data_IF_616822992323
#
_entry.id   IF_616822992323
#
_cell.length_a   1.000
_cell.length_b   1.000
_cell.length_c   1.000
_cell.angle_alpha   90.00
_cell.angle_beta   90.00
_cell.angle_gamma   90.00
#
_symmetry.space_group_name_H-M   'P 1'
#
loop_
_entity.id
_entity.type
_entity.pdbx_description
1 polymer ?
#
# COMPACT_ATOMS: atom_id res chain seq x y z
N UNK A 1 -48.01 -9.97 77.06
CA UNK A 1 -47.00 -8.53 76.65
C UNK A 1 -46.14 -8.57 75.56
N UNK A 2 -45.20 -9.90 75.65
CA UNK A 2 -43.92 -9.89 74.74
C UNK A 2 -44.42 -9.75 73.74
N UNK A 3 -45.52 -10.73 72.94
CA UNK A 3 -45.89 -11.12 71.76
C UNK A 3 -46.45 -9.47 70.69
N UNK A 4 -46.66 -9.07 72.06
CA UNK A 4 -47.50 -7.52 71.17
C UNK A 4 -46.78 -6.54 71.16
N UNK A 5 -45.53 -6.81 71.87
CA UNK A 5 -44.20 -5.72 71.81
C UNK A 5 -43.77 -5.89 70.97
N UNK A 6 -43.05 -7.07 70.14
CA UNK A 6 -42.42 -7.89 68.97
C UNK A 6 -43.51 -7.06 67.60
N UNK A 7 -44.41 -7.69 67.77
CA UNK A 7 -45.06 -7.01 66.63
C UNK A 7 -45.10 -5.53 66.48
N UNK A 8 -45.49 -4.80 67.39
CA UNK A 8 -44.77 -2.93 67.28
C UNK A 8 -43.64 -2.92 67.04
N UNK A 9 -42.50 -3.50 67.33
CA UNK A 9 -41.46 -3.52 67.14
C UNK A 9 -41.02 -3.37 65.45
N UNK A 10 -41.48 -4.60 64.93
CA UNK A 10 -41.84 -5.23 63.38
C UNK A 10 -42.42 -4.55 62.74
N UNK A 11 -43.02 -3.54 63.09
CA UNK A 11 -44.01 -2.33 62.19
C UNK A 11 -43.27 -1.17 62.45
N UNK A 12 -42.63 -0.92 63.24
CA UNK A 12 -41.39 0.13 63.06
C UNK A 12 -40.74 -0.04 62.29
N UNK A 13 -39.71 -1.36 62.51
CA UNK A 13 -38.38 -1.54 61.89
C UNK A 13 -39.04 -1.65 60.30
N UNK A 14 -40.05 -2.22 59.89
CA UNK A 14 -40.67 -2.51 58.62
C UNK A 14 -41.05 -0.34 58.13
N UNK A 15 -41.22 -0.13 58.75
CA UNK A 15 -41.99 1.66 58.40
C UNK A 15 -40.05 2.08 58.44
N UNK A 16 -39.25 2.38 58.93
CA UNK A 16 -37.97 2.54 59.35
C UNK A 16 -37.06 2.65 57.62
N UNK A 17 -37.14 0.72 57.29
CA UNK A 17 -36.82 0.38 56.30
C UNK A 17 -37.38 0.94 54.84
N UNK A 18 -38.54 1.23 55.23
CA UNK A 18 -39.47 1.62 53.97
C UNK A 18 -39.38 3.05 53.79
N UNK A 19 -38.92 4.13 54.88
CA UNK A 19 -38.66 5.14 54.74
C UNK A 19 -37.22 5.66 54.15
N UNK A 20 -35.81 4.70 54.32
CA UNK A 20 -34.93 4.56 53.99
C UNK A 20 -34.90 3.95 52.17
N UNK A 21 -35.72 2.83 52.33
CA UNK A 21 -35.70 2.89 50.66
C UNK A 21 -36.34 3.93 49.50
N UNK A 22 -36.99 4.66 50.71
CA UNK A 22 -37.91 5.71 49.81
C UNK A 22 -36.67 6.64 49.64
N UNK A 23 -36.22 7.25 50.61
CA UNK A 23 -35.15 8.50 50.72
C UNK A 23 -33.94 7.75 49.44
N UNK A 24 -33.78 7.12 49.56
CA UNK A 24 -32.50 6.28 48.77
C UNK A 24 -32.96 6.07 47.24
N UNK A 25 -34.17 5.84 46.85
CA UNK A 25 -35.37 6.03 45.64
C UNK A 25 -34.95 7.47 45.08
N UNK A 26 -35.40 8.36 45.93
CA UNK A 26 -35.35 9.57 45.40
C UNK A 26 -34.00 10.39 45.80
N UNK A 27 -33.03 9.90 46.39
CA UNK A 27 -31.58 10.45 46.17
C UNK A 27 -30.61 10.10 44.81
N UNK A 28 -31.34 8.88 44.37
CA UNK A 28 -31.18 8.11 43.08
C UNK A 28 -31.80 8.72 41.71
N UNK A 29 -33.04 9.70 42.37
CA UNK A 29 -33.55 9.96 41.34
C UNK A 29 -33.31 11.77 40.56
N UNK A 30 -31.40 11.89 41.22
CA UNK A 30 -30.84 12.67 40.31
C UNK A 30 -30.67 12.19 38.76
N UNK A 31 -32.08 11.96 37.71
CA UNK A 31 -31.98 12.00 36.56
C UNK A 31 -30.55 12.47 36.00
N UNK A 32 -30.34 13.82 36.26
CA UNK A 32 -29.03 14.69 35.83
C UNK A 32 -27.68 14.31 35.87
N UNK A 33 -27.24 13.69 36.62
CA UNK A 33 -25.82 13.36 37.17
C UNK A 33 -25.39 11.55 37.26
N UNK A 34 -25.16 11.50 35.81
CA UNK A 34 -24.37 9.93 35.54
C UNK A 34 -23.53 10.08 36.77
N UNK A 35 -23.48 8.50 37.30
CA UNK A 35 -22.81 7.76 38.57
C UNK A 35 -21.42 7.81 38.20
N UNK A 36 -20.64 7.84 39.11
CA UNK A 36 -18.95 7.71 38.79
C UNK A 36 -18.94 6.40 37.98
N UNK A 37 -19.68 5.31 38.40
CA UNK A 37 -19.23 3.73 37.69
C UNK A 37 -19.53 4.46 35.78
N UNK A 38 -20.38 5.26 35.66
CA UNK A 38 -20.47 5.23 34.03
C UNK A 38 -19.45 5.88 33.67
N UNK A 39 -18.95 7.14 34.96
CA UNK A 39 -18.43 8.34 34.33
C UNK A 39 -16.64 7.35 34.38
N UNK A 40 -16.49 6.49 34.77
CA UNK A 40 -15.04 5.84 35.15
C UNK A 40 -15.42 4.87 33.62
N UNK A 41 -16.28 4.17 33.34
CA UNK A 41 -16.92 3.22 32.04
C UNK A 41 -16.43 4.20 30.89
N UNK A 42 -17.21 5.53 31.02
CA UNK A 42 -16.92 6.19 29.30
C UNK A 42 -14.73 6.45 29.33
N UNK A 43 -14.54 6.99 30.16
CA UNK A 43 -12.84 7.24 30.17
C UNK A 43 -12.39 5.77 30.31
N UNK A 44 -12.74 4.70 30.20
CA UNK A 44 -11.94 3.18 30.33
C UNK A 44 -12.07 2.91 28.79
N UNK A 45 -13.39 2.99 28.33
CA UNK A 45 -13.54 2.78 26.44
C UNK A 45 -13.48 4.18 25.82
N UNK A 46 -13.06 5.29 26.23
CA UNK A 46 -12.43 6.23 25.35
C UNK A 46 -10.84 6.29 25.74
N UNK A 47 -10.50 6.09 26.99
CA UNK A 47 -9.17 5.41 27.07
C UNK A 47 -8.54 4.38 25.65
N UNK A 48 -9.41 3.24 25.86
CA UNK A 48 -9.07 1.95 24.76
C UNK A 48 -9.28 2.79 23.40
N UNK A 49 -10.26 3.42 23.26
CA UNK A 49 -10.09 3.74 21.30
C UNK A 49 -9.00 5.13 21.48
N UNK A 50 -8.77 5.69 21.84
CA UNK A 50 -7.10 6.66 22.12
C UNK A 50 -6.04 5.82 21.96
N UNK A 51 -5.65 4.80 22.82
CA UNK A 51 -4.46 3.43 22.33
C UNK A 51 -4.78 2.95 21.18
N UNK A 52 -5.66 2.53 20.54
CA UNK A 52 -6.03 2.09 19.40
C UNK A 52 -5.75 2.83 18.01
N UNK A 53 -6.65 4.14 18.16
CA UNK A 53 -6.28 4.93 17.24
C UNK A 53 -4.66 5.72 17.80
N UNK A 54 -4.07 5.87 18.76
CA UNK A 54 -2.64 5.94 18.45
C UNK A 54 -1.58 4.60 17.39
N UNK A 55 -1.99 3.64 18.36
CA UNK A 55 -1.30 2.43 17.28
C UNK A 55 -1.66 2.39 16.30
N UNK A 56 -2.35 2.64 15.58
CA UNK A 56 -2.90 2.92 13.76
C UNK A 56 -2.37 4.18 12.95
N UNK A 57 -2.33 5.18 13.82
CA UNK A 57 -1.85 6.54 13.47
C UNK A 57 -0.12 6.32 13.86
N UNK A 58 0.66 5.68 14.52
CA UNK A 58 1.93 5.28 14.82
C UNK A 58 2.27 4.41 13.71
N UNK A 59 1.49 3.60 13.00
CA UNK A 59 1.58 2.39 12.11
C UNK A 59 1.83 2.91 11.07
N UNK A 60 0.92 3.92 10.31
CA UNK A 60 0.36 4.62 9.45
C UNK A 60 1.56 5.74 9.30
N UNK A 61 2.56 6.09 10.80
CA UNK A 61 3.80 6.91 10.31
C UNK A 61 4.74 6.67 10.18
N UNK A 62 5.06 5.01 10.65
CA UNK A 62 6.06 4.27 10.17
C UNK A 62 5.81 4.46 8.76
N UNK A 63 5.08 4.13 8.32
CA UNK A 63 4.90 3.47 6.93
C UNK A 63 5.08 4.63 6.21
N UNK A 64 4.78 5.61 6.12
CA UNK A 64 5.08 6.94 5.52
C UNK A 64 6.65 7.13 5.40
N UNK A 65 7.06 6.76 6.91
CA UNK A 65 8.87 7.19 7.27
C UNK A 65 9.04 6.16 6.11
N UNK A 66 9.35 4.71 6.18
CA UNK A 66 9.63 3.54 5.64
C UNK A 66 9.62 4.00 4.00
N UNK A 67 8.60 4.99 3.19
CA UNK A 67 8.14 4.79 1.91
C UNK A 67 9.18 6.42 1.52
N UNK A 68 9.52 7.18 2.37
CA UNK A 68 10.22 8.50 2.37
C UNK A 68 11.83 8.25 2.34
N UNK A 69 12.46 7.21 3.18
CA UNK A 69 13.79 6.90 2.67
C UNK A 69 13.72 6.20 1.91
N UNK A 70 12.70 4.85 1.56
CA UNK A 70 12.96 4.49 -0.11
C UNK A 70 13.07 5.23 -1.12
N UNK A 71 12.09 6.08 -0.89
CA UNK A 71 12.09 7.04 -2.20
C UNK A 71 13.41 8.06 -2.12
N UNK A 72 14.01 8.38 -1.12
CA UNK A 72 15.04 9.24 -0.69
C UNK A 72 16.52 8.49 -1.36
N UNK A 73 16.44 7.36 -0.98
CA UNK A 73 17.11 5.89 -1.40
C UNK A 73 17.30 5.83 -2.99
N UNK A 74 16.06 5.57 -3.08
CA UNK A 74 15.99 5.46 -4.64
C UNK A 74 16.52 6.64 -5.69
N UNK A 75 15.85 7.71 -5.38
CA UNK A 75 16.38 9.25 -6.41
C UNK A 75 17.38 9.06 -5.91
N UNK A 76 18.86 9.45 -5.13
CA UNK A 76 19.86 9.52 -4.70
C UNK A 76 20.58 8.30 -5.18
N UNK A 77 20.26 7.02 -5.76
CA UNK A 77 20.91 6.06 -6.74
C UNK A 77 20.78 6.17 -7.96
N UNK A 78 19.50 6.84 -8.88
CA UNK A 78 19.50 7.43 -9.81
C UNK A 78 19.45 8.85 -10.06
N UNK A 79 19.76 9.83 -8.75
CA UNK A 79 20.36 10.92 -9.78
C UNK A 79 22.29 10.94 -10.11
N UNK A 80 22.63 9.47 -9.73
CA UNK A 80 23.68 9.28 -11.12
C UNK A 80 23.71 8.93 -12.64
N UNK A 81 21.81 9.36 -12.83
CA UNK A 81 21.81 9.32 -14.61
C UNK A 81 22.31 10.63 -14.83
N UNK A 82 23.53 10.13 -16.24
CA UNK A 82 23.90 11.33 -16.77
C UNK A 82 22.68 12.21 -17.48
N UNK A 83 22.89 13.57 -17.48
CA UNK A 83 22.29 14.33 -17.79
C UNK A 83 21.60 14.00 -19.82
N UNK A 84 22.47 13.31 -20.33
CA UNK A 84 22.39 13.02 -21.30
C UNK A 84 22.52 11.22 -21.76
N UNK A 85 21.10 10.70 -22.54
CA UNK A 85 20.97 9.21 -22.21
C UNK A 85 22.58 9.01 -23.15
N UNK A 86 23.30 8.27 -22.36
CA UNK A 86 24.21 7.74 -22.61
C UNK A 86 24.02 6.31 -23.66
N UNK A 87 24.10 6.48 -24.90
CA UNK A 87 23.75 5.55 -26.48
C UNK A 87 24.50 4.46 -25.57
N UNK A 88 25.73 4.47 -25.24
CA UNK A 88 26.40 2.99 -24.98
C UNK A 88 26.13 2.36 -23.18
N UNK A 89 25.44 3.07 -22.68
CA UNK A 89 24.87 2.49 -20.98
C UNK A 89 23.44 2.20 -21.37
N UNK A 90 22.80 1.08 -21.19
CA UNK A 90 21.21 1.29 -21.73
C UNK A 90 21.01 2.12 -20.14
N UNK A 91 19.98 3.21 -20.49
CA UNK A 91 19.33 3.87 -19.38
C UNK A 91 17.98 3.23 -18.58
N UNK A 92 17.95 2.10 -18.92
CA UNK A 92 16.73 1.15 -18.54
C UNK A 92 17.18 -0.03 -17.35
N UNK A 93 19.10 -0.09 -17.58
CA UNK A 93 19.77 -0.76 -16.25
C UNK A 93 19.94 -0.35 -15.25
N UNK A 94 19.43 0.86 -14.63
CA UNK A 94 19.70 1.47 -13.48
C UNK A 94 18.32 1.84 -12.95
N UNK A 95 17.67 1.19 -12.78
CA UNK A 95 16.40 1.17 -12.16
C UNK A 95 16.10 -0.31 -11.33
N UNK A 96 16.94 -0.14 -10.06
CA UNK A 96 16.23 -0.93 -9.27
C UNK A 96 14.76 -0.46 -8.23
N UNK A 97 13.89 -1.41 -8.32
CA UNK A 97 12.88 -1.44 -7.91
C UNK A 97 12.61 -1.71 -6.54
N UNK A 98 12.27 -0.51 -5.69
CA UNK A 98 12.52 -1.23 -3.71
C UNK A 98 11.23 -2.48 -3.83
N UNK A 99 11.38 -3.20 -2.82
CA UNK A 99 11.22 -4.31 -2.06
C UNK A 99 9.60 -3.78 -1.79
N UNK A 100 9.77 -2.64 -1.43
CA UNK A 100 8.23 -2.50 -0.82
C UNK A 100 7.04 -2.45 -1.52
N UNK A 101 5.66 -2.40 -1.61
CA UNK A 101 4.97 -2.12 -2.50
C UNK A 101 4.45 -1.41 -2.73
N UNK A 102 4.39 0.20 -2.10
CA UNK A 102 4.39 1.56 -2.20
C UNK A 102 4.85 2.50 -2.87
N UNK A 103 6.41 1.29 -2.63
CA UNK A 103 7.59 2.65 -3.30
C UNK A 103 7.97 2.20 -4.29
N UNK A 104 7.79 0.64 -5.10
CA UNK A 104 8.08 0.17 -6.27
C UNK A 104 6.75 0.50 -6.87
N UNK A 105 5.43 0.90 -6.71
CA UNK A 105 4.39 1.54 -7.52
C UNK A 105 4.96 2.90 -7.64
N UNK A 106 5.42 3.91 -6.97
CA UNK A 106 5.65 4.73 -7.46
C UNK A 106 7.16 4.70 -8.81
N UNK A 107 8.15 4.06 -8.18
CA UNK A 107 9.15 3.40 -9.25
C UNK A 107 9.00 3.36 -10.62
N UNK A 108 7.61 2.64 -10.87
CA UNK A 108 7.11 2.14 -12.08
C UNK A 108 6.18 3.23 -13.06
N UNK A 109 5.72 4.04 -11.92
CA UNK A 109 5.38 4.92 -12.13
C UNK A 109 6.33 6.08 -13.40
N UNK A 110 7.28 6.36 -12.34
CA UNK A 110 8.67 7.18 -12.52
C UNK A 110 9.54 6.46 -13.83
N UNK A 111 9.44 5.23 -14.01
CA UNK A 111 10.15 4.84 -15.20
C UNK A 111 9.21 4.78 -16.25
N UNK A 112 8.03 4.57 -16.28
CA UNK A 112 6.69 4.88 -17.36
C UNK A 112 6.99 6.52 -17.71
N UNK A 113 6.41 7.25 -17.01
CA UNK A 113 6.44 8.87 -17.01
C UNK A 113 8.33 8.93 -17.92
N UNK A 114 9.34 8.49 -17.85
CA UNK A 114 10.59 8.84 -17.96
C UNK A 114 10.46 8.23 -19.49
N UNK A 115 10.30 6.91 -19.37
CA UNK A 115 10.29 6.22 -21.04
C UNK A 115 8.87 6.97 -22.29
N UNK A 116 7.85 7.14 -21.65
CA UNK A 116 7.37 8.02 -22.35
C UNK A 116 7.52 9.32 -22.83
N UNK A 117 8.16 10.53 -22.07
CA UNK A 117 8.50 11.65 -22.50
C UNK A 117 9.83 11.72 -23.22
N UNK A 118 10.67 10.32 -22.67
CA UNK A 118 11.74 10.51 -23.99
C UNK A 118 11.79 9.52 -24.95
N UNK A 119 10.40 8.92 -25.15
CA UNK A 119 9.85 7.93 -25.87
C UNK A 119 10.44 8.51 -27.90
N UNK A 120 10.20 10.03 -28.14
CA UNK A 120 11.15 10.21 -29.70
C UNK A 120 12.24 9.76 -30.00
N UNK A 121 13.24 10.53 -28.52
CA UNK A 121 14.35 10.56 -28.62
C UNK A 121 15.33 9.02 -28.71
N UNK A 122 14.42 8.04 -27.89
CA UNK A 122 14.75 6.69 -27.76
C UNK A 122 14.59 5.84 -28.87
N UNK A 123 13.37 6.27 -29.87
CA UNK A 123 12.78 5.40 -31.02
C UNK A 123 14.19 6.21 -31.88
N UNK A 124 14.15 7.42 -31.90
CA UNK A 124 14.77 7.82 -33.16
C UNK A 124 16.62 6.98 -32.73
N UNK A 125 17.15 7.17 -31.88
CA UNK A 125 18.41 6.65 -31.79
C UNK A 125 18.03 5.23 -31.79
N UNK A 126 17.58 4.55 -31.81
CA UNK A 126 16.92 3.14 -31.78
C UNK A 126 16.66 2.55 -33.15
N UNK A 127 16.60 3.91 -33.90
CA UNK A 127 15.78 3.49 -35.08
C UNK A 127 14.37 2.53 -35.36
N UNK A 128 13.94 2.84 -34.73
CA UNK A 128 12.42 2.18 -34.16
C UNK A 128 11.68 2.18 -35.70
N UNK A 129 11.31 0.85 -35.98
CA UNK A 129 10.16 1.06 -37.44
C UNK A 129 8.98 1.34 -36.93
N UNK A 130 8.50 2.71 -38.42
CA UNK A 130 7.53 3.08 -38.35
C UNK A 130 6.03 2.09 -37.76
N UNK A 131 5.16 2.54 -36.99
CA UNK A 131 4.03 1.70 -36.54
C UNK A 131 3.54 0.91 -37.48
N UNK A 132 3.29 1.65 -38.65
CA UNK A 132 2.77 1.11 -39.76
C UNK A 132 3.55 0.81 -41.21
N UNK A 133 5.09 0.11 -40.42
CA UNK A 133 6.10 -0.60 -41.71
C UNK A 133 5.20 -2.37 -41.68
N UNK A 134 6.09 -2.58 -43.07
CA UNK A 134 6.03 -3.78 -43.17
C UNK A 134 6.23 -4.93 -42.82
N UNK A 135 7.43 -4.74 -42.45
CA UNK A 135 7.87 -5.21 -40.96
C UNK A 135 8.26 -4.57 -39.42
N UNK A 136 6.78 -4.74 -39.06
CA UNK A 136 7.13 -4.17 -37.59
C UNK A 136 7.86 -4.11 -36.76
N UNK A 137 8.95 -5.63 -36.74
CA UNK A 137 9.74 -6.39 -35.93
C UNK A 137 11.22 -6.09 -36.55
N UNK A 138 11.98 -5.88 -35.44
CA UNK A 138 13.90 -6.27 -36.12
C UNK A 138 14.46 -6.70 -34.56
N UNK A 139 15.76 -7.07 -35.30
CA UNK A 139 16.43 -7.70 -34.24
C UNK A 139 17.90 -7.57 -34.68
N UNK A 140 18.84 -7.44 -33.50
CA UNK A 140 19.89 -6.92 -33.47
C UNK A 140 20.52 -8.15 -32.02
N UNK A 141 21.68 -8.67 -32.64
CA UNK A 141 22.60 -9.61 -32.00
C UNK A 141 23.87 -9.38 -32.17
N UNK A 142 24.38 -8.63 -30.43
CA UNK A 142 25.95 -8.66 -30.77
C UNK A 142 26.55 -9.52 -29.64
N UNK A 143 27.49 -9.86 -29.95
CA UNK A 143 28.65 -10.86 -29.28
C UNK A 143 29.53 -10.07 -28.83
N UNK A 144 29.69 -10.45 -27.23
CA UNK A 144 30.85 -9.28 -26.72
C UNK A 144 32.20 -9.80 -27.21
N UNK A 145 33.44 -9.46 -27.17
CA UNK A 145 34.41 -9.23 -27.49
C UNK A 145 35.48 -10.32 -27.05
N UNK A 146 35.17 -10.94 -25.87
CA UNK A 146 35.13 -12.53 -25.15
C UNK A 146 34.55 -13.43 -25.99
N UNK A 147 33.56 -13.41 -26.21
CA UNK A 147 32.71 -14.32 -26.79
C UNK A 147 31.79 -15.06 -25.52
N UNK A 148 31.97 -14.45 -24.37
CA UNK A 148 30.89 -15.17 -23.12
C UNK A 148 29.90 -14.34 -22.82
N UNK A 149 28.99 -13.39 -23.58
CA UNK A 149 27.71 -12.77 -23.43
C UNK A 149 27.65 -12.17 -24.67
N UNK A 150 26.38 -12.60 -25.02
CA UNK A 150 25.06 -12.68 -26.26
C UNK A 150 24.73 -11.08 -25.73
N UNK A 151 24.40 -10.21 -26.19
CA UNK A 151 23.71 -9.01 -26.41
C UNK A 151 22.48 -8.77 -27.69
N UNK A 152 21.28 -9.06 -26.97
CA UNK A 152 20.57 -9.17 -27.41
C UNK A 152 19.50 -7.74 -27.47
N UNK A 153 18.81 -7.29 -29.28
CA UNK A 153 18.20 -6.14 -28.83
C UNK A 153 16.46 -6.62 -29.71
N UNK A 154 15.65 -6.44 -29.19
CA UNK A 154 14.37 -6.58 -29.91
C UNK A 154 13.67 -5.04 -29.90
N UNK A 155 13.18 -5.09 -31.39
CA UNK A 155 12.42 -3.91 -31.34
C UNK A 155 11.04 -4.00 -32.21
N UNK A 156 9.95 -3.56 -31.35
CA UNK A 156 8.60 -4.02 -31.86
C UNK A 156 7.79 -2.55 -32.02
N UNK A 157 7.36 -2.25 -32.74
CA UNK A 157 6.46 -1.37 -32.98
C UNK A 157 4.83 -1.55 -33.60
N UNK A 158 3.72 -1.45 -32.89
CA UNK A 158 2.26 -2.08 -33.63
C UNK A 158 1.32 -1.69 -33.01
N UNK A 159 0.23 -1.44 -33.57
CA UNK A 159 -1.32 -0.66 -33.13
C UNK A 159 -1.96 -1.76 -32.67
N UNK A 160 -2.40 -2.02 -31.27
CA UNK A 160 -3.13 -3.04 -30.75
C UNK A 160 -4.56 -2.44 -30.76
N UNK A 161 -5.58 -3.17 -31.42
CA UNK A 161 -6.58 -3.20 -30.99
C UNK A 161 -7.25 -3.79 -29.98
N UNK A 162 -6.56 -4.69 -29.05
CA UNK A 162 -6.88 -4.73 -27.55
C UNK A 162 -6.85 -3.57 -26.66
N UNK A 163 -7.96 -3.91 -25.57
CA UNK A 163 -7.76 -2.54 -24.60
C UNK A 163 -6.19 -3.34 -23.78
N UNK A 164 -5.79 -2.08 -22.99
CA UNK A 164 -4.30 -1.98 -22.37
C UNK A 164 -4.01 -3.25 -21.22
N UNK A 165 -5.53 -3.69 -20.89
CA UNK A 165 -5.72 -4.95 -19.93
C UNK A 165 -5.31 -6.04 -20.21
N UNK A 166 -5.78 -6.48 -21.70
CA UNK A 166 -5.34 -7.63 -22.21
C UNK A 166 -3.89 -7.85 -22.72
N UNK A 167 -3.50 -6.75 -22.64
CA UNK A 167 -1.99 -6.58 -23.36
C UNK A 167 -1.49 -7.45 -21.82
N UNK A 168 -1.35 -6.30 -21.10
CA UNK A 168 -0.74 -6.36 -19.73
C UNK A 168 -0.74 -7.95 -19.08
N UNK A 169 -2.32 -8.17 -20.02
CA UNK A 169 -2.35 -10.13 -19.13
C UNK A 169 -1.44 -10.81 -19.67
N UNK A 170 -1.43 -10.29 -20.92
CA UNK A 170 -0.73 -11.20 -21.79
C UNK A 170 0.73 -11.69 -21.61
N UNK A 171 1.49 -10.20 -21.38
CA UNK A 171 2.75 -9.98 -20.72
C UNK A 171 2.83 -10.78 -19.96
N UNK A 172 2.03 -10.61 -18.80
CA UNK A 172 2.25 -11.92 -17.20
C UNK A 172 2.52 -12.84 -17.29
N UNK A 173 1.66 -13.65 -18.43
CA UNK A 173 1.47 -14.98 -18.45
C UNK A 173 2.22 -15.60 -19.75
N UNK A 174 3.18 -14.52 -20.20
CA UNK A 174 3.54 -15.21 -21.37
C UNK A 174 5.09 -14.37 -21.96
N UNK A 175 5.71 -13.79 -20.54
CA UNK A 175 6.55 -12.98 -21.10
C UNK A 175 8.01 -13.76 -21.16
N UNK A 176 8.27 -14.60 -20.85
CA UNK A 176 9.51 -15.22 -21.58
C UNK A 176 9.43 -15.69 -23.10
N UNK A 177 8.02 -15.89 -23.42
CA UNK A 177 7.76 -16.48 -24.70
C UNK A 177 7.79 -15.15 -25.67
N UNK A 178 7.24 -14.29 -24.95
CA UNK A 178 7.54 -12.65 -25.63
C UNK A 178 8.83 -12.09 -25.76
N UNK A 179 9.93 -12.47 -24.74
CA UNK A 179 11.55 -12.18 -24.58
C UNK A 179 11.80 -13.41 -25.46
N UNK A 180 11.78 -13.91 -26.20
CA UNK A 180 12.30 -15.19 -26.60
C UNK A 180 13.20 -15.69 -25.57
N UNK A 181 13.14 -16.14 -24.72
CA UNK A 181 13.61 -16.52 -22.83
C UNK A 181 13.58 -17.98 -22.80
N UNK A 182 12.47 -18.79 -23.42
CA UNK A 182 11.70 -20.23 -23.35
C UNK A 182 12.80 -20.95 -24.16
N UNK A 183 13.41 -21.84 -23.68
CA UNK A 183 14.17 -22.82 -24.24
C UNK A 183 12.99 -23.14 -25.35
N UNK A 184 13.24 -23.06 -26.49
CA UNK A 184 13.09 -23.86 -27.76
C UNK A 184 13.48 -25.50 -28.02
N UNK A 185 12.93 -26.08 -27.16
CA UNK A 185 13.06 -27.50 -27.25
C UNK A 185 12.46 -28.04 -28.95
N UNK A 186 13.57 -28.27 -29.74
CA UNK A 186 12.93 -28.85 -30.93
C UNK A 186 12.60 -30.00 -30.60
N UNK A 187 11.06 -30.15 -31.31
CA UNK A 187 10.43 -31.04 -31.09
C UNK A 187 11.06 -32.53 -32.36
#
# INVERSE_FOLDING_TARGET
MEVVYLRSLQEMLEAELQYLAARHSTSTSSTLELSWKEVAHAFKDERHQAVVEQAEVKAVVLGYQSLARDMQHWVTAQMSVPDALNVRIPAWRLVHLPSNPRSRALGKEWITQRMYHNLEQVFKDHHMPPAHASNPESFEFAMSSDNTTLDFLHRLQFVSYYPPSIIVSTFRHMLCSMLLVDRHDPA
#
